data_IF_703898750387
#
_entry.id   IF_703898750387
#
_cell.length_a   1.000
_cell.length_b   1.000
_cell.length_c   1.000
_cell.angle_alpha   90.00
_cell.angle_beta   90.00
_cell.angle_gamma   90.00
#
_symmetry.space_group_name_H-M   'P 1'
#
loop_
_entity.id
_entity.type
_entity.pdbx_description
1 polymer ?
#
# COMPACT_ATOMS: atom_id res chain seq x y z
N UNK A 1 -25.10 -35.10 -29.49
CA UNK A 1 -24.04 -34.94 -29.77
C UNK A 1 -23.74 -34.71 -28.54
N UNK A 2 -22.68 -35.34 -28.31
CA UNK A 2 -22.77 -35.33 -27.27
C UNK A 2 -21.64 -34.22 -26.71
N UNK A 3 -21.66 -33.95 -26.11
CA UNK A 3 -21.02 -33.63 -26.00
C UNK A 3 -20.27 -34.29 -24.84
N UNK A 4 -19.96 -34.64 -24.98
CA UNK A 4 -18.91 -35.24 -24.25
C UNK A 4 -18.62 -34.84 -23.43
N UNK A 5 -19.21 -34.81 -22.54
CA UNK A 5 -18.45 -34.96 -21.21
C UNK A 5 -17.75 -36.32 -21.13
N UNK A 6 -17.33 -36.66 -21.98
CA UNK A 6 -16.59 -37.46 -21.57
C UNK A 6 -15.88 -37.72 -20.48
N UNK A 7 -15.01 -38.35 -20.59
CA UNK A 7 -13.75 -38.68 -19.79
C UNK A 7 -13.68 -37.20 -19.83
N UNK A 8 -13.74 -36.78 -18.41
CA UNK A 8 -13.75 -35.80 -18.28
C UNK A 8 -14.53 -34.91 -18.25
N UNK A 9 -15.69 -35.48 -18.39
CA UNK A 9 -17.07 -34.77 -18.70
C UNK A 9 -16.85 -33.91 -17.21
N UNK A 10 -17.80 -32.57 -17.13
CA UNK A 10 -17.73 -32.07 -16.06
C UNK A 10 -19.26 -31.58 -15.93
N UNK A 11 -20.09 -31.65 -14.61
CA UNK A 11 -20.61 -31.27 -14.40
C UNK A 11 -21.06 -29.99 -14.04
N UNK A 12 -22.38 -28.74 -14.27
CA UNK A 12 -22.17 -27.80 -14.13
C UNK A 12 -21.76 -27.21 -12.97
N UNK A 13 -22.04 -27.95 -11.68
CA UNK A 13 -21.05 -27.31 -10.68
C UNK A 13 -19.46 -27.92 -10.33
N UNK A 14 -18.93 -28.91 -11.42
CA UNK A 14 -17.70 -28.95 -11.90
C UNK A 14 -16.92 -27.45 -12.24
N UNK A 15 -17.54 -27.04 -13.70
CA UNK A 15 -17.44 -25.84 -14.04
C UNK A 15 -17.52 -24.85 -13.59
N UNK A 16 -18.57 -25.24 -12.49
CA UNK A 16 -18.42 -23.16 -11.49
C UNK A 16 -17.20 -23.23 -10.51
N UNK A 17 -16.84 -24.52 -10.09
CA UNK A 17 -15.96 -24.69 -8.81
C UNK A 17 -14.63 -24.26 -10.11
N UNK A 18 -14.49 -24.73 -11.38
CA UNK A 18 -12.96 -24.44 -11.82
C UNK A 18 -12.94 -23.03 -11.78
N UNK A 19 -14.30 -22.19 -12.64
CA UNK A 19 -14.37 -21.23 -12.87
C UNK A 19 -14.02 -19.77 -11.66
N UNK A 20 -15.02 -20.52 -10.52
CA UNK A 20 -14.73 -19.85 -9.17
C UNK A 20 -12.65 -19.94 -8.90
N UNK A 21 -12.19 -21.21 -8.51
CA UNK A 21 -10.54 -21.34 -8.69
C UNK A 21 -9.88 -20.45 -9.34
N UNK A 22 -9.95 -20.43 -10.63
CA UNK A 22 -9.61 -19.58 -11.85
C UNK A 22 -9.38 -18.19 -11.61
N UNK A 23 -10.74 -17.69 -11.34
CA UNK A 23 -10.90 -16.58 -10.79
C UNK A 23 -10.53 -16.11 -9.26
N UNK A 24 -10.00 -16.64 -8.10
CA UNK A 24 -9.83 -16.77 -7.24
C UNK A 24 -7.76 -16.62 -7.13
N UNK A 25 -7.44 -17.17 -8.89
CA UNK A 25 -5.89 -17.07 -9.19
C UNK A 25 -6.00 -16.15 -10.01
N UNK A 26 -7.13 -15.58 -10.12
CA UNK A 26 -6.38 -14.20 -10.94
C UNK A 26 -6.38 -13.23 -10.52
N UNK A 27 -7.06 -13.03 -9.56
CA UNK A 27 -7.26 -12.09 -8.21
C UNK A 27 -5.73 -12.23 -7.58
N UNK A 28 -5.31 -13.39 -7.03
CA UNK A 28 -4.05 -13.17 -5.87
C UNK A 28 -3.00 -13.54 -7.02
N UNK A 29 -3.17 -13.26 -8.75
CA UNK A 29 -1.58 -12.66 -9.39
C UNK A 29 -1.84 -11.34 -9.80
N UNK A 30 -2.94 -10.69 -9.54
CA UNK A 30 -3.20 -9.50 -9.90
C UNK A 30 -2.24 -8.91 -8.90
N UNK A 31 -2.77 -9.02 -7.21
CA UNK A 31 -1.97 -8.62 -6.30
C UNK A 31 -0.53 -8.23 -6.06
N UNK A 32 -0.12 -10.09 -6.84
CA UNK A 32 1.09 -10.12 -6.46
C UNK A 32 2.19 -9.32 -7.29
N UNK A 33 1.39 -8.80 -8.44
CA UNK A 33 1.78 -7.94 -9.71
C UNK A 33 1.64 -6.65 -9.54
N UNK A 34 0.89 -6.29 -8.52
CA UNK A 34 0.47 -5.26 -8.23
C UNK A 34 1.91 -4.91 -7.06
N UNK A 35 2.15 -5.53 -6.36
CA UNK A 35 2.93 -5.44 -5.34
C UNK A 35 4.52 -5.56 -5.46
N UNK A 36 4.52 -6.13 -6.74
CA UNK A 36 5.69 -6.26 -7.57
C UNK A 36 6.12 -4.88 -7.82
N UNK A 37 4.95 -4.54 -8.75
CA UNK A 37 5.40 -3.15 -9.25
C UNK A 37 5.48 -1.83 -8.35
N UNK A 38 4.89 -1.85 -7.51
CA UNK A 38 4.36 -0.78 -6.19
C UNK A 38 5.98 -0.82 -5.46
N UNK A 39 6.68 -1.68 -5.18
CA UNK A 39 8.01 -2.08 -4.69
C UNK A 39 8.95 -1.62 -5.63
N UNK A 40 8.66 -1.85 -7.29
CA UNK A 40 9.70 -1.58 -7.73
C UNK A 40 9.45 -0.02 -8.38
N UNK A 41 8.39 1.33 -7.97
CA UNK A 41 8.61 2.29 -7.98
C UNK A 41 8.60 2.88 -6.39
N UNK A 42 9.18 1.97 -5.33
CA UNK A 42 9.78 2.28 -4.15
C UNK A 42 8.46 2.45 -3.16
N UNK A 43 7.51 1.68 -3.10
CA UNK A 43 6.71 1.76 -1.86
C UNK A 43 6.76 0.59 -0.96
N UNK A 44 6.50 0.79 -0.36
CA UNK A 44 6.42 0.38 1.07
C UNK A 44 5.88 -1.55 1.18
N UNK A 45 6.16 -2.41 1.60
CA UNK A 45 5.26 -3.59 1.52
C UNK A 45 4.94 -3.73 2.86
N UNK A 46 5.70 -3.14 3.68
CA UNK A 46 5.00 -3.52 5.28
C UNK A 46 5.43 -2.63 6.34
N UNK A 47 4.81 -2.83 7.36
CA UNK A 47 4.96 -1.27 8.23
C UNK A 47 6.26 -1.32 8.76
N UNK A 48 7.22 -2.49 8.57
CA UNK A 48 8.29 -2.88 9.02
C UNK A 48 9.70 -1.96 8.53
N UNK A 49 9.29 -2.46 7.75
CA UNK A 49 10.20 -1.51 5.95
C UNK A 49 10.25 0.08 6.11
N UNK A 50 8.98 0.38 6.25
CA UNK A 50 8.67 1.83 6.33
C UNK A 50 9.26 2.23 7.64
N UNK A 51 9.36 1.97 8.72
CA UNK A 51 9.69 2.20 9.91
C UNK A 51 11.05 2.54 9.93
N UNK A 52 11.81 1.31 9.43
CA UNK A 52 13.15 1.29 9.29
C UNK A 52 13.83 2.12 8.61
N UNK A 53 13.36 2.55 7.22
CA UNK A 53 13.69 3.18 6.37
C UNK A 53 13.57 5.01 6.89
N UNK A 54 12.83 4.78 7.65
CA UNK A 54 12.67 6.71 8.11
C UNK A 54 13.87 6.96 9.30
N UNK A 55 13.84 5.71 10.29
CA UNK A 55 14.77 5.61 11.04
C UNK A 55 16.35 5.83 10.85
N UNK A 56 16.87 5.57 9.62
CA UNK A 56 17.73 5.41 8.84
C UNK A 56 18.60 6.43 8.27
N UNK A 57 17.09 7.65 8.83
CA UNK A 57 17.62 8.70 8.61
C UNK A 57 17.19 9.54 6.84
N UNK A 58 16.55 8.73 6.23
CA UNK A 58 16.44 8.89 4.84
C UNK A 58 14.69 9.22 4.76
N UNK A 59 14.21 10.04 3.53
CA UNK A 59 12.95 10.73 3.66
C UNK A 59 12.51 9.79 2.96
N UNK A 60 10.83 9.42 3.02
CA UNK A 60 9.95 9.36 2.32
C UNK A 60 8.77 10.46 2.06
N UNK A 61 8.89 10.18 0.44
CA UNK A 61 7.70 11.74 0.21
C UNK A 61 6.46 11.49 -0.57
N UNK A 62 5.69 11.70 -0.89
CA UNK A 62 4.22 11.44 -1.37
C UNK A 62 4.33 11.19 -3.04
N UNK A 63 3.65 10.69 -3.16
CA UNK A 63 3.99 10.07 -4.61
C UNK A 63 4.04 10.93 -5.26
N UNK A 64 2.70 11.92 -5.02
CA UNK A 64 2.23 12.86 -6.06
C UNK A 64 2.95 14.14 -5.79
N UNK A 65 3.67 14.42 -4.66
CA UNK A 65 4.25 15.92 -4.34
C UNK A 65 5.41 15.64 -3.70
N UNK A 66 6.82 15.36 -3.70
CA UNK A 66 8.17 15.67 -3.14
C UNK A 66 8.48 16.42 -2.07
N UNK A 67 7.39 17.55 -2.14
CA UNK A 67 7.70 18.53 -0.90
C UNK A 67 6.38 18.29 0.26
N UNK A 68 6.08 17.39 0.35
CA UNK A 68 5.37 16.49 1.42
C UNK A 68 6.27 15.31 1.89
N UNK A 69 6.41 14.95 2.83
CA UNK A 69 7.37 14.00 3.48
C UNK A 69 7.35 14.21 4.40
N UNK A 70 8.23 12.82 5.07
CA UNK A 70 8.63 12.59 6.67
C UNK A 70 9.67 12.30 6.87
N UNK A 71 10.66 12.90 7.34
CA UNK A 71 12.16 12.60 8.07
C UNK A 71 12.65 12.94 9.36
N UNK A 72 13.51 11.84 9.77
CA UNK A 72 13.93 11.83 11.00
C UNK A 72 14.76 13.46 11.28
N UNK A 73 14.35 13.67 12.30
CA UNK A 73 15.40 14.90 12.50
C UNK A 73 15.54 15.51 14.05
N UNK A 74 16.43 15.39 14.53
CA UNK A 74 16.79 15.68 16.33
C UNK A 74 15.55 14.99 16.74
N UNK A 75 15.64 13.36 16.60
CA UNK A 75 15.14 12.30 17.29
C UNK A 75 13.66 12.13 17.32
N UNK A 76 13.07 13.39 16.35
CA UNK A 76 11.36 13.15 16.00
C UNK A 76 11.37 13.18 14.68
N UNK A 77 10.08 12.85 14.04
CA UNK A 77 10.08 12.75 12.89
C UNK A 77 9.42 14.20 12.43
N UNK A 78 9.52 14.34 11.39
CA UNK A 78 9.27 15.65 11.13
C UNK A 78 8.36 15.27 9.62
N UNK A 79 7.08 16.06 9.78
CA UNK A 79 6.08 15.89 8.94
C UNK A 79 5.73 16.93 7.97
N UNK A 80 6.50 17.38 6.72
CA UNK A 80 5.98 18.47 5.86
C UNK A 80 4.83 17.93 4.65
N UNK A 81 3.62 18.60 4.86
CA UNK A 81 2.13 18.52 4.58
C UNK A 81 2.08 19.74 3.75
N UNK A 82 0.70 19.44 3.08
CA UNK A 82 0.50 20.58 1.94
C UNK A 82 -0.89 20.59 2.78
N UNK A 83 -1.76 21.88 3.53
CA UNK A 83 -2.93 22.25 3.94
C UNK A 83 -3.76 22.94 3.02
N UNK A 84 -5.16 22.52 3.21
CA UNK A 84 -6.02 22.93 2.44
C UNK A 84 -6.99 23.98 3.29
N UNK A 85 -7.80 24.77 2.47
CA UNK A 85 -8.93 25.68 3.14
C UNK A 85 -9.94 24.86 2.94
N UNK A 86 -11.23 25.52 3.94
CA UNK A 86 -12.61 24.61 3.45
C UNK A 86 -13.27 24.66 2.36
N UNK A 87 -12.73 24.99 1.33
CA UNK A 87 -13.35 25.01 -0.07
C UNK A 87 -12.02 24.19 -0.77
N UNK A 88 -11.19 23.46 -0.26
CA UNK A 88 -10.46 22.44 -0.78
C UNK A 88 -9.18 22.85 -1.71
N UNK A 89 -8.69 24.34 -1.17
CA UNK A 89 -7.63 25.00 -2.08
C UNK A 89 -6.67 24.78 -1.62
N UNK A 90 -5.31 24.68 -1.84
CA UNK A 90 -4.16 24.92 -1.20
C UNK A 90 -3.55 26.02 -0.88
N UNK A 91 -3.42 26.14 0.72
CA UNK A 91 -2.75 27.31 1.19
C UNK A 91 -1.30 27.52 1.76
N UNK A 92 -0.73 26.43 1.44
CA UNK A 92 0.30 26.15 1.44
C UNK A 92 1.32 24.95 2.46
N UNK A 93 2.13 24.75 2.48
CA UNK A 93 3.46 24.00 2.82
C UNK A 93 3.34 23.97 4.72
N UNK A 94 3.22 23.45 5.96
CA UNK A 94 3.01 22.94 6.80
C UNK A 94 4.24 22.48 7.73
N UNK A 95 4.42 22.40 8.68
CA UNK A 95 5.53 21.14 9.58
C UNK A 95 5.40 21.29 10.58
N UNK A 96 5.01 20.12 11.02
CA UNK A 96 4.83 19.43 12.22
C UNK A 96 5.79 18.17 13.16
N UNK A 97 6.48 18.34 14.01
CA UNK A 97 7.01 16.99 14.74
C UNK A 97 6.49 16.46 15.04
N UNK A 98 6.66 14.75 15.44
CA UNK A 98 6.36 14.00 16.10
C UNK A 98 7.13 13.13 16.97
N UNK A 99 6.08 12.52 17.52
CA UNK A 99 7.11 11.77 18.30
C UNK A 99 7.52 10.42 17.76
N UNK A 100 8.72 9.39 17.60
CA UNK A 100 9.01 8.13 16.92
C UNK A 100 7.84 7.09 17.11
N UNK A 101 7.05 7.30 18.57
CA UNK A 101 6.25 5.90 18.74
C UNK A 101 4.62 6.84 18.13
N UNK A 102 4.51 8.08 18.04
CA UNK A 102 3.14 8.56 17.45
C UNK A 102 3.41 7.80 15.58
N UNK A 103 5.13 8.11 14.89
CA UNK A 103 5.04 7.56 13.74
C UNK A 103 4.75 5.97 13.70
N UNK A 104 5.25 5.54 14.78
CA UNK A 104 4.86 4.17 14.66
C UNK A 104 3.87 3.64 14.88
N UNK A 105 2.96 3.84 15.83
CA UNK A 105 1.68 4.24 15.55
C UNK A 105 0.58 4.40 14.35
N UNK A 106 0.89 4.90 14.16
CA UNK A 106 0.39 5.68 12.61
C UNK A 106 0.62 4.59 11.51
N UNK A 107 2.12 3.85 11.20
CA UNK A 107 1.97 3.26 10.37
C UNK A 107 1.58 1.90 10.97
N UNK A 108 1.52 1.16 11.94
CA UNK A 108 1.06 0.27 12.51
C UNK A 108 -0.46 0.49 12.10
N UNK A 109 -1.36 1.40 12.01
CA UNK A 109 -2.75 1.19 11.84
C UNK A 109 -3.33 1.52 10.13
N UNK A 110 -2.19 1.91 9.56
CA UNK A 110 -2.06 1.78 8.43
C UNK A 110 -1.76 0.49 7.44
N UNK A 111 -1.17 -0.49 8.38
CA UNK A 111 -1.06 -1.71 8.09
C UNK A 111 -2.12 -2.63 8.55
N UNK A 112 -2.54 -2.25 9.69
CA UNK A 112 -3.83 -2.78 10.03
C UNK A 112 -5.25 -2.74 8.78
N UNK A 113 -5.32 -2.03 8.82
CA UNK A 113 -6.39 -1.04 7.77
C UNK A 113 -6.36 -2.24 6.66
N UNK A 114 -5.01 -1.97 5.82
CA UNK A 114 -4.89 -3.06 4.23
C UNK A 114 -5.13 -4.49 4.57
N UNK A 115 -4.84 -4.88 5.90
CA UNK A 115 -4.71 -6.35 5.61
C UNK A 115 -6.57 -6.73 6.69
N UNK A 116 -7.37 -5.62 6.90
CA UNK A 116 -8.43 -6.13 7.40
C UNK A 116 -9.26 -5.73 5.80
N UNK A 117 -8.79 -5.24 4.93
CA UNK A 117 -9.21 -4.96 3.44
C UNK A 117 -8.95 -6.15 2.44
N UNK A 118 -8.08 -7.00 3.22
CA UNK A 118 -6.95 -8.39 2.44
C UNK A 118 -6.54 -7.76 1.33
N UNK A 119 -5.84 -6.52 1.70
CA UNK A 119 -4.64 -5.91 0.36
C UNK A 119 -3.30 -5.87 1.37
N UNK A 120 -2.50 -6.59 0.22
CA UNK A 120 -1.17 -6.07 0.77
C UNK A 120 -0.57 -4.50 0.88
N UNK A 121 -0.09 -4.89 2.30
CA UNK A 121 0.35 -3.43 2.98
C UNK A 121 1.07 -2.91 1.78
N UNK A 122 0.72 -1.61 1.02
CA UNK A 122 1.36 -0.62 -0.14
C UNK A 122 0.90 0.59 0.64
N UNK A 123 1.62 1.47 1.05
CA UNK A 123 1.11 3.11 1.57
C UNK A 123 1.38 3.94 0.24
N UNK A 124 0.08 3.85 -0.27
CA UNK A 124 0.14 4.67 -1.52
C UNK A 124 0.68 6.34 -2.07
N UNK A 125 0.49 6.64 -0.58
CA UNK A 125 0.41 8.37 -0.61
C UNK A 125 1.89 8.50 -0.57
N UNK A 126 2.60 7.30 0.31
CA UNK A 126 4.20 7.54 0.67
C UNK A 126 5.25 6.48 0.28
N UNK A 127 6.54 7.42 -0.48
CA UNK A 127 7.43 6.23 -1.10
C UNK A 127 9.22 6.93 -0.75
N UNK A 128 9.57 5.42 -0.92
CA UNK A 128 11.19 6.36 -0.71
C UNK A 128 11.65 7.23 -2.13
N UNK A 129 12.32 8.22 -1.45
CA UNK A 129 12.61 9.30 -1.82
C UNK A 129 13.76 9.19 -2.64
N UNK A 130 14.33 9.05 -4.23
CA UNK A 130 14.95 8.71 -5.29
C UNK A 130 16.10 10.05 -4.85
#
# INVERSE_FOLDING_TARGET
MEVKYSKGSKTLADLKNQLEKEYEQEVVNRARNEEIRMKKEGFFTNAQEMIDYILSGKRIVADDDPNEFFQLRDGKVFHKYLEYNDIDMPIGYFGKYESIEEFKNWVARCEKNQIMEHKPFVNYFFKKEK
#
